data_IF_634064996720
#
_entry.id   IF_634064996720
#
_cell.length_a   1.000
_cell.length_b   1.000
_cell.length_c   1.000
_cell.angle_alpha   90.00
_cell.angle_beta   90.00
_cell.angle_gamma   90.00
#
_symmetry.space_group_name_H-M   'P 1'
#
loop_
_entity.id
_entity.type
_entity.pdbx_description
1 polymer ?
#
# COMPACT_ATOMS: atom_id res chain seq x y z
N UNK A 1 16.38 -94.24 -35.72
CA UNK A 1 15.71 -93.17 -35.09
C UNK A 1 16.91 -92.04 -34.52
N UNK A 2 17.45 -90.94 -35.55
CA UNK A 2 17.82 -89.91 -34.89
C UNK A 2 16.86 -88.66 -33.96
N UNK A 3 17.32 -88.98 -32.77
CA UNK A 3 16.47 -87.69 -31.77
C UNK A 3 17.07 -86.33 -32.62
N UNK A 4 15.95 -85.40 -33.54
CA UNK A 4 16.83 -84.21 -33.35
C UNK A 4 16.54 -82.96 -32.27
N UNK A 5 17.63 -83.51 -31.18
CA UNK A 5 17.24 -82.28 -30.44
C UNK A 5 17.88 -80.92 -29.94
N UNK A 6 18.40 -80.76 -31.90
CA UNK A 6 18.68 -79.09 -31.83
C UNK A 6 17.59 -78.15 -32.34
N UNK A 7 16.31 -78.73 -32.59
CA UNK A 7 14.96 -77.71 -32.61
C UNK A 7 14.67 -77.02 -31.54
N UNK A 8 14.56 -77.83 -30.07
CA UNK A 8 14.18 -76.53 -29.29
C UNK A 8 15.28 -75.75 -28.36
N UNK A 9 16.66 -76.05 -28.96
CA UNK A 9 17.37 -74.64 -28.79
C UNK A 9 17.27 -73.71 -29.20
N UNK A 10 17.15 -73.89 -30.80
CA UNK A 10 16.58 -72.64 -31.30
C UNK A 10 15.96 -71.60 -31.11
N UNK A 11 14.52 -72.74 -31.06
CA UNK A 11 13.08 -71.75 -30.40
C UNK A 11 13.72 -70.99 -28.97
N UNK A 12 13.92 -71.79 -28.20
CA UNK A 12 14.45 -70.95 -26.61
C UNK A 12 15.16 -69.73 -26.93
N UNK A 13 16.45 -69.94 -27.86
CA UNK A 13 16.88 -68.77 -27.99
C UNK A 13 16.36 -67.63 -28.44
N UNK A 14 15.40 -67.84 -29.53
CA UNK A 14 14.46 -66.71 -30.63
C UNK A 14 13.29 -66.33 -28.98
N UNK A 15 13.28 -66.86 -28.39
CA UNK A 15 12.13 -66.84 -27.09
C UNK A 15 12.93 -66.14 -25.85
N UNK A 16 14.22 -66.15 -25.94
CA UNK A 16 15.03 -65.51 -24.90
C UNK A 16 15.60 -64.51 -25.58
N UNK A 17 15.84 -64.18 -26.87
CA UNK A 17 16.06 -62.75 -27.18
C UNK A 17 15.01 -61.80 -27.21
N UNK A 18 13.81 -62.32 -27.48
CA UNK A 18 12.63 -61.45 -27.17
C UNK A 18 12.38 -60.78 -26.10
N UNK A 19 12.63 -62.21 -25.21
CA UNK A 19 12.57 -61.74 -23.58
C UNK A 19 13.44 -60.19 -23.42
N UNK A 20 14.82 -60.66 -23.73
CA UNK A 20 15.52 -60.14 -23.06
C UNK A 20 15.62 -58.01 -24.01
N UNK A 21 14.79 -58.24 -25.40
CA UNK A 21 14.73 -57.06 -26.03
C UNK A 21 13.51 -56.36 -25.32
N UNK A 22 12.16 -56.97 -24.79
CA UNK A 22 11.39 -56.78 -23.85
C UNK A 22 11.62 -56.28 -22.75
N UNK A 23 12.44 -56.75 -21.81
CA UNK A 23 13.11 -56.51 -20.72
C UNK A 23 13.83 -54.83 -20.59
N UNK A 24 14.78 -55.02 -21.92
CA UNK A 24 15.60 -53.47 -22.07
C UNK A 24 14.80 -52.84 -22.75
N UNK A 25 13.79 -52.64 -23.18
CA UNK A 25 12.69 -51.70 -23.53
C UNK A 25 11.85 -51.35 -22.10
N UNK A 26 11.69 -52.56 -21.12
CA UNK A 26 11.09 -51.97 -20.05
C UNK A 26 11.71 -51.64 -19.10
N UNK A 27 12.98 -51.71 -18.74
CA UNK A 27 14.29 -50.52 -18.09
C UNK A 27 14.69 -49.61 -18.88
N UNK A 28 14.32 -49.70 -20.43
CA UNK A 28 14.64 -47.91 -20.79
C UNK A 28 13.32 -47.17 -20.12
N UNK A 29 12.01 -47.34 -20.68
CA UNK A 29 10.55 -46.50 -20.18
C UNK A 29 10.47 -46.51 -18.96
N UNK A 30 10.41 -47.33 -17.96
CA UNK A 30 10.64 -46.97 -16.29
C UNK A 30 12.21 -45.85 -16.17
N UNK A 31 13.24 -46.09 -16.73
CA UNK A 31 14.15 -44.95 -16.39
C UNK A 31 13.79 -43.51 -17.19
N UNK A 32 13.16 -43.60 -18.41
CA UNK A 32 12.99 -42.44 -18.46
C UNK A 32 11.60 -41.84 -17.65
N UNK A 33 10.78 -42.74 -17.48
CA UNK A 33 9.34 -42.14 -16.59
C UNK A 33 9.74 -41.76 -15.38
N UNK A 34 11.01 -42.21 -14.71
CA UNK A 34 11.50 -41.83 -13.02
C UNK A 34 12.66 -40.60 -13.77
N UNK A 35 13.25 -40.14 -14.69
CA UNK A 35 13.49 -38.81 -14.87
C UNK A 35 12.65 -37.96 -15.09
N UNK A 36 11.55 -38.16 -16.06
CA UNK A 36 10.75 -37.30 -16.25
C UNK A 36 10.17 -37.25 -14.70
N UNK A 37 9.49 -38.08 -13.67
CA UNK A 37 8.74 -38.02 -12.34
C UNK A 37 9.97 -36.75 -11.61
N UNK A 38 10.77 -36.93 -11.44
CA UNK A 38 12.07 -36.25 -11.00
C UNK A 38 12.10 -35.22 -11.24
N UNK A 39 11.98 -34.66 -12.53
CA UNK A 39 12.21 -33.62 -13.50
C UNK A 39 11.04 -32.32 -12.94
N UNK A 40 9.65 -33.11 -12.74
CA UNK A 40 8.49 -32.81 -12.91
C UNK A 40 8.48 -31.86 -11.23
N UNK A 41 9.18 -33.12 -10.06
CA UNK A 41 8.44 -32.99 -8.83
C UNK A 41 9.55 -31.53 -8.32
N UNK A 42 10.76 -31.61 -9.12
CA UNK A 42 12.34 -30.68 -9.02
C UNK A 42 11.69 -29.17 -9.37
N UNK A 43 10.62 -29.34 -10.58
CA UNK A 43 10.33 -28.21 -11.17
C UNK A 43 9.19 -27.59 -10.42
N UNK A 44 8.05 -28.19 -9.89
CA UNK A 44 7.30 -27.56 -9.12
C UNK A 44 7.60 -27.65 -7.75
N UNK A 45 8.88 -27.57 -7.25
CA UNK A 45 9.47 -27.24 -5.69
C UNK A 45 10.01 -26.39 -6.01
N UNK A 46 10.82 -25.81 -7.33
CA UNK A 46 11.44 -24.70 -7.57
C UNK A 46 10.66 -23.52 -7.91
N UNK A 47 9.27 -23.60 -8.70
CA UNK A 47 8.45 -22.72 -8.72
C UNK A 47 7.74 -22.23 -7.34
N UNK A 48 7.54 -23.44 -6.45
CA UNK A 48 6.93 -22.73 -4.86
C UNK A 48 8.13 -22.30 -4.19
N UNK A 49 9.38 -22.61 -4.05
CA UNK A 49 9.98 -21.83 -3.51
C UNK A 49 10.06 -19.83 -4.03
N UNK A 50 9.94 -20.43 -5.94
CA UNK A 50 10.56 -18.68 -6.42
C UNK A 50 9.23 -17.98 -5.53
N UNK A 51 8.08 -18.52 -5.90
CA UNK A 51 6.63 -18.09 -5.15
C UNK A 51 6.42 -17.59 -3.75
N UNK A 52 7.01 -18.55 -3.06
CA UNK A 52 7.09 -18.41 -1.63
C UNK A 52 8.21 -17.42 -1.12
N UNK A 53 8.98 -17.12 -1.33
CA UNK A 53 9.70 -15.72 -1.34
C UNK A 53 8.97 -14.63 -1.71
N UNK A 54 8.26 -14.37 -2.60
CA UNK A 54 7.36 -13.22 -3.25
C UNK A 54 6.30 -13.07 -1.72
N UNK A 55 5.61 -14.32 -1.47
CA UNK A 55 4.92 -14.58 0.00
C UNK A 55 5.49 -13.52 0.96
N UNK A 56 6.59 -14.17 1.40
CA UNK A 56 7.15 -13.99 2.52
C UNK A 56 7.49 -12.18 2.41
N UNK A 57 7.76 -11.52 1.35
CA UNK A 57 7.77 -10.36 1.35
C UNK A 57 6.86 -9.39 1.13
N UNK A 58 5.70 -9.91 1.11
CA UNK A 58 4.40 -9.11 0.99
C UNK A 58 3.42 -9.60 2.11
N UNK A 59 3.69 -10.68 2.74
CA UNK A 59 2.43 -10.70 3.85
C UNK A 59 3.64 -11.61 5.39
N UNK A 60 4.56 -11.32 5.44
CA UNK A 60 5.61 -12.06 6.59
C UNK A 60 6.25 -11.09 7.07
N UNK A 61 7.77 -11.53 7.44
CA UNK A 61 8.59 -10.49 7.98
C UNK A 61 9.41 -9.89 6.87
N UNK A 62 9.48 -9.93 5.63
CA UNK A 62 9.92 -8.66 4.81
C UNK A 62 8.87 -7.54 4.48
N UNK A 63 8.00 -7.96 4.82
CA UNK A 63 6.74 -6.65 4.40
C UNK A 63 7.30 -5.34 5.24
N UNK A 64 7.22 -5.40 6.43
CA UNK A 64 7.68 -4.69 7.72
C UNK A 64 9.02 -3.90 7.38
N UNK A 65 9.76 -4.97 7.68
CA UNK A 65 11.84 -4.58 7.42
C UNK A 65 11.90 -3.85 5.83
N UNK A 66 11.60 -4.33 4.86
CA UNK A 66 11.76 -4.09 3.60
C UNK A 66 11.15 -3.41 2.37
N UNK A 67 10.05 -4.24 2.75
CA UNK A 67 8.89 -3.82 1.50
C UNK A 67 8.16 -2.54 1.60
N UNK A 68 7.23 -2.44 2.76
CA UNK A 68 6.84 -1.06 3.54
C UNK A 68 7.82 0.02 3.58
N UNK A 69 8.83 0.07 4.76
CA UNK A 69 9.68 1.22 4.32
C UNK A 69 10.56 1.61 2.89
N UNK A 70 10.36 0.67 1.74
CA UNK A 70 10.86 1.35 0.96
C UNK A 70 9.56 2.20 0.13
N UNK A 71 8.26 1.48 0.36
CA UNK A 71 7.45 1.75 -0.61
C UNK A 71 7.29 3.09 -0.19
N UNK A 72 6.77 3.58 1.64
CA UNK A 72 7.05 5.01 1.83
C UNK A 72 8.18 6.11 1.83
N UNK A 73 9.55 5.73 1.35
CA UNK A 73 10.17 6.32 0.95
C UNK A 73 10.35 6.98 -0.61
N UNK A 74 9.50 5.91 -1.43
CA UNK A 74 9.29 6.29 -3.01
C UNK A 74 7.98 7.24 -2.67
N UNK A 75 7.03 7.16 -1.89
CA UNK A 75 5.76 7.69 -1.96
C UNK A 75 6.19 9.66 -1.08
N UNK A 76 7.44 9.64 -0.45
CA UNK A 76 7.91 10.52 0.14
C UNK A 76 8.99 11.48 -0.92
N UNK A 77 8.73 10.61 -1.98
CA UNK A 77 9.60 11.27 -3.31
C UNK A 77 11.30 10.83 -3.42
N UNK A 78 11.24 9.14 -3.47
CA UNK A 78 12.56 8.93 -3.72
C UNK A 78 12.54 8.53 -5.12
N UNK A 79 13.81 8.81 -5.85
CA UNK A 79 13.75 8.70 -7.26
C UNK A 79 13.81 7.79 -7.37
N UNK A 80 14.56 6.22 -7.07
CA UNK A 80 15.03 5.32 -7.28
C UNK A 80 13.18 4.37 -6.63
N UNK A 81 13.37 3.56 -7.84
CA UNK A 81 11.81 3.21 -7.43
C UNK A 81 11.94 1.35 -7.63
N UNK A 82 13.63 1.32 -7.53
CA UNK A 82 14.08 -0.49 -7.61
C UNK A 82 14.72 -0.84 -6.51
N UNK A 83 14.38 -1.90 -5.92
CA UNK A 83 15.41 -2.55 -4.38
C UNK A 83 15.56 -4.10 -4.95
N UNK A 84 16.58 -4.66 -4.62
CA UNK A 84 16.80 -6.13 -4.22
C UNK A 84 16.94 -6.13 -2.77
N UNK A 85 15.77 -7.15 -2.33
CA UNK A 85 15.65 -8.00 -1.10
C UNK A 85 16.21 -9.03 -0.53
N UNK A 86 17.37 -9.13 0.05
CA UNK A 86 18.12 -9.98 0.47
C UNK A 86 17.57 -10.85 1.29
N UNK A 87 17.33 -12.06 1.29
CA UNK A 87 16.39 -13.10 2.70
C UNK A 87 17.49 -13.87 3.22
N UNK A 88 17.22 -13.42 4.45
CA UNK A 88 18.23 -14.41 5.36
C UNK A 88 18.27 -16.11 4.86
N UNK A 89 19.33 -16.35 5.06
CA UNK A 89 20.10 -17.59 4.75
C UNK A 89 18.82 -18.88 5.34
N UNK A 90 18.25 -18.65 6.60
CA UNK A 90 17.51 -19.58 7.31
C UNK A 90 15.91 -19.87 6.59
N UNK A 91 16.00 -18.57 6.14
CA UNK A 91 14.20 -18.15 5.15
C UNK A 91 14.34 -19.03 3.99
N UNK A 92 15.62 -20.15 3.39
CA UNK A 92 15.82 -20.57 1.98
C UNK A 92 16.43 -21.82 2.27
N UNK A 93 15.71 -22.93 1.28
CA UNK A 93 16.32 -24.24 1.35
C UNK A 93 17.61 -24.24 1.06
N UNK A 94 18.04 -25.36 1.54
CA UNK A 94 19.40 -25.58 1.29
C UNK A 94 20.37 -25.88 -0.09
N UNK A 95 19.15 -26.17 -0.81
CA UNK A 95 19.16 -26.37 -2.03
C UNK A 95 19.32 -25.22 -3.20
N UNK A 96 18.83 -23.86 -2.64
CA UNK A 96 18.21 -23.07 -3.34
C UNK A 96 19.43 -21.59 -3.92
N UNK A 97 19.29 -21.12 -4.91
CA UNK A 97 20.05 -20.08 -5.19
C UNK A 97 18.97 -18.74 -6.28
N UNK A 98 19.11 -18.07 -6.48
CA UNK A 98 19.65 -16.76 -5.30
C UNK A 98 18.98 -16.35 -4.21
N UNK A 99 19.33 -15.83 -3.22
CA UNK A 99 18.48 -15.40 -2.08
C UNK A 99 17.88 -13.89 -1.99
N UNK A 100 17.60 -13.47 -3.57
CA UNK A 100 16.92 -12.39 -3.51
C UNK A 100 15.87 -12.17 -4.05
N UNK A 101 14.97 -10.93 -4.04
CA UNK A 101 13.67 -10.71 -5.07
C UNK A 101 13.92 -9.23 -5.57
N UNK A 102 13.99 -8.54 -6.44
CA UNK A 102 13.74 -7.64 -7.24
C UNK A 102 12.53 -7.21 -6.90
N UNK A 103 12.44 -6.24 -6.55
CA UNK A 103 11.48 -5.22 -6.41
C UNK A 103 11.05 -4.10 -6.71
N UNK A 104 10.56 -3.46 -7.70
CA UNK A 104 9.98 -2.30 -9.00
C UNK A 104 8.98 -1.74 -8.76
N UNK A 105 8.80 -0.38 -8.08
CA UNK A 105 7.49 -0.08 -8.15
C UNK A 105 7.68 1.09 -9.79
N UNK A 106 6.29 1.57 -10.02
CA UNK A 106 5.80 1.92 -11.36
C UNK A 106 4.56 2.47 -10.90
N UNK A 107 4.69 3.85 -11.59
CA UNK A 107 2.90 4.37 -11.93
C UNK A 107 2.98 4.11 -13.83
N UNK A 108 1.63 3.47 -13.41
CA UNK A 108 0.91 2.50 -14.64
C UNK A 108 -0.72 3.47 -15.14
N UNK A 109 -0.99 3.98 -16.11
CA UNK A 109 -2.46 4.47 -15.98
C UNK A 109 -2.61 5.19 -14.59
N UNK A 110 -1.85 6.28 -13.66
CA UNK A 110 -2.19 7.01 -12.75
C UNK A 110 -2.16 6.11 -11.66
N UNK A 111 -2.15 4.80 -11.80
CA UNK A 111 -2.10 3.84 -10.43
C UNK A 111 -0.59 3.55 -10.26
N UNK A 112 -0.48 3.31 -8.97
CA UNK A 112 1.11 2.56 -8.72
C UNK A 112 0.49 0.81 -8.26
N UNK A 113 1.69 0.32 -9.27
CA UNK A 113 2.09 -0.79 -9.35
C UNK A 113 3.28 -1.30 -8.98
N UNK A 114 3.46 -1.72 -8.22
CA UNK A 114 4.59 -3.11 -7.95
C UNK A 114 4.93 -4.51 -8.18
N UNK A 115 6.18 -5.11 -8.88
CA UNK A 115 6.64 -5.92 -9.33
C UNK A 115 7.65 -6.62 -8.41
N UNK A 116 7.62 -7.92 -8.10
CA UNK A 116 8.65 -8.68 -7.50
C UNK A 116 8.93 -9.55 -8.23
N UNK A 117 10.01 -9.75 -8.92
CA UNK A 117 10.61 -10.88 -9.49
C UNK A 117 11.67 -11.62 -8.64
N UNK A 118 11.32 -13.10 -8.34
CA UNK A 118 12.04 -13.78 -7.68
C UNK A 118 12.32 -15.11 -8.99
N UNK A 119 13.61 -15.27 -8.20
CA UNK A 119 14.46 -16.42 -9.25
C UNK A 119 14.80 -17.64 -7.95
N UNK A 120 14.36 -18.62 -8.69
CA UNK A 120 14.80 -20.06 -7.81
C UNK A 120 15.83 -20.94 -8.93
N UNK A 121 17.17 -21.75 -8.14
CA UNK A 121 17.37 -22.72 -8.43
C UNK A 121 17.53 -23.93 -7.86
N UNK A 122 16.66 -24.67 -8.30
CA UNK A 122 16.29 -26.01 -6.87
C UNK A 122 17.22 -27.29 -7.93
N UNK A 123 18.13 -27.52 -7.14
CA UNK A 123 18.63 -28.95 -8.11
C UNK A 123 19.15 -29.16 -9.60
N UNK A 124 19.53 -27.61 -10.14
CA UNK A 124 19.93 -27.04 -11.51
C UNK A 124 18.54 -26.77 -12.13
N UNK A 125 17.30 -27.01 -11.85
CA UNK A 125 16.35 -26.28 -12.31
C UNK A 125 16.13 -25.25 -12.23
N UNK A 126 16.27 -23.85 -12.81
CA UNK A 126 15.72 -22.34 -12.55
C UNK A 126 14.31 -22.27 -13.16
N UNK A 127 13.83 -21.75 -12.31
CA UNK A 127 12.96 -20.89 -12.48
C UNK A 127 12.22 -19.46 -12.16
N UNK A 128 11.96 -18.66 -12.76
CA UNK A 128 11.88 -17.00 -12.77
C UNK A 128 10.05 -16.83 -12.69
N UNK A 129 9.50 -16.35 -11.25
CA UNK A 129 8.71 -15.87 -11.16
C UNK A 129 8.33 -14.43 -11.05
N UNK A 130 7.37 -13.69 -11.55
CA UNK A 130 7.05 -12.17 -11.52
C UNK A 130 5.69 -12.45 -11.05
N UNK A 131 5.61 -11.19 -9.93
CA UNK A 131 4.01 -11.21 -9.51
C UNK A 131 3.73 -9.64 -9.44
N UNK A 132 3.61 -9.54 -10.04
CA UNK A 132 2.67 -7.59 -10.19
C UNK A 132 1.35 -7.63 -9.23
N UNK A 133 1.51 -6.19 -9.02
CA UNK A 133 0.05 -5.65 -8.06
C UNK A 133 0.21 -4.37 -8.25
N UNK A 134 -1.31 -4.17 -7.26
CA UNK A 134 -1.36 -2.36 -6.69
C UNK A 134 -0.76 -2.38 -5.54
N UNK A 135 -0.36 -1.64 -5.49
CA UNK A 135 -0.03 -0.87 -4.22
C UNK A 135 -1.11 0.06 -3.03
N UNK A 136 -1.82 0.45 -3.58
CA UNK A 136 -2.64 1.88 -2.97
C UNK A 136 -3.85 1.22 -3.30
N UNK A 137 -4.99 1.59 -1.84
CA UNK A 137 -6.23 1.07 -2.00
C UNK A 137 -7.11 1.64 -3.32
N UNK A 138 -8.00 1.02 -3.69
CA UNK A 138 -8.38 1.48 -5.27
C UNK A 138 -9.42 2.62 -5.01
N UNK A 139 -9.68 3.60 -3.96
CA UNK A 139 -10.76 4.24 -3.50
C UNK A 139 -9.53 5.58 -3.81
N UNK A 140 -8.56 5.52 -3.36
CA UNK A 140 -7.98 7.05 -3.27
C UNK A 140 -7.17 7.09 -5.08
N UNK A 141 -6.90 6.16 -5.48
CA UNK A 141 -6.81 6.19 -6.85
C UNK A 141 -7.73 6.33 -8.62
N UNK A 142 -9.12 6.30 -7.72
CA UNK A 142 -10.05 6.90 -8.45
C UNK A 142 -10.21 7.75 -9.22
N UNK A 143 -9.24 8.98 -8.89
CA UNK A 143 -9.22 10.23 -9.83
C UNK A 143 -10.59 11.28 -9.25
N UNK A 144 -11.59 10.39 -8.06
CA UNK A 144 -12.16 11.61 -7.78
C UNK A 144 -11.15 12.28 -6.88
N UNK A 145 -11.81 13.82 -6.69
CA UNK A 145 -11.65 14.84 -5.64
C UNK A 145 -12.11 14.94 -4.10
N UNK A 146 -13.08 14.22 -4.37
CA UNK A 146 -14.40 14.37 -3.14
C UNK A 146 -14.75 13.01 -2.97
N UNK A 147 -14.56 11.89 -2.35
CA UNK A 147 -15.10 10.83 -1.74
C UNK A 147 -15.70 10.84 -0.99
N UNK A 148 -17.08 10.87 -1.02
CA UNK A 148 -18.33 10.56 0.30
C UNK A 148 -19.96 10.14 -0.17
N UNK A 149 -20.71 9.85 0.37
CA UNK A 149 -21.69 8.54 0.26
C UNK A 149 -22.12 8.53 -1.48
N UNK A 150 -22.81 9.80 -2.03
CA UNK A 150 -23.24 10.04 -2.99
C UNK A 150 -21.81 9.66 -4.30
N UNK A 151 -20.84 10.09 -4.19
CA UNK A 151 -19.39 9.82 -4.81
C UNK A 151 -19.62 8.21 -5.16
N UNK A 152 -19.73 7.56 -4.49
CA UNK A 152 -19.51 5.95 -4.25
C UNK A 152 -20.75 4.98 -3.93
N UNK A 153 -22.08 5.30 -5.36
CA UNK A 153 -23.33 4.17 -5.28
C UNK A 153 -22.92 3.13 -5.42
N UNK A 154 -21.92 2.37 -6.25
CA UNK A 154 -22.01 0.63 -6.03
C UNK A 154 -21.09 0.20 -5.15
N UNK A 155 -20.21 0.92 -4.46
CA UNK A 155 -19.15 0.20 -3.70
C UNK A 155 -18.86 1.19 -2.09
N UNK A 156 -20.60 1.25 -1.57
CA UNK A 156 -20.95 1.99 -0.12
C UNK A 156 -20.57 1.36 1.01
N UNK A 157 -20.46 -0.44 0.85
CA UNK A 157 -20.16 -0.64 2.03
C UNK A 157 -19.05 -1.23 1.77
N UNK A 158 -17.99 -1.21 0.99
CA UNK A 158 -16.66 -1.08 1.22
C UNK A 158 -15.79 0.07 1.91
N UNK A 159 -16.64 1.30 1.35
CA UNK A 159 -16.24 2.44 1.11
C UNK A 159 -16.52 2.39 2.78
N UNK A 160 -17.72 2.34 3.86
CA UNK A 160 -18.02 2.51 4.84
C UNK A 160 -17.04 1.86 5.90
N UNK A 161 -16.63 0.23 5.14
CA UNK A 161 -15.38 -0.15 6.15
C UNK A 161 -13.85 0.50 5.88
N UNK A 162 -13.85 1.06 4.79
CA UNK A 162 -12.44 2.09 4.84
C UNK A 162 -12.93 3.09 5.92
N UNK A 163 -13.95 3.88 5.47
CA UNK A 163 -14.28 4.77 6.49
C UNK A 163 -13.98 4.50 8.14
N UNK A 164 -14.43 3.68 8.13
CA UNK A 164 -14.22 3.04 9.92
C UNK A 164 -13.02 2.51 10.63
N UNK A 165 -12.30 2.13 9.43
CA UNK A 165 -11.11 1.61 9.80
C UNK A 165 -10.10 3.11 9.90
N UNK A 166 -10.25 3.47 9.08
CA UNK A 166 -9.70 5.00 9.03
C UNK A 166 -10.00 5.62 10.36
N UNK A 167 -11.38 6.27 11.14
CA UNK A 167 -11.64 6.49 11.88
C UNK A 167 -11.47 5.66 13.52
N UNK A 168 -11.41 4.18 13.60
CA UNK A 168 -11.03 3.65 14.26
C UNK A 168 -9.19 3.83 14.55
N UNK A 169 -8.73 3.47 13.49
CA UNK A 169 -7.10 3.50 13.52
C UNK A 169 -6.05 4.66 13.46
N UNK A 170 -6.82 5.83 12.57
CA UNK A 170 -5.96 7.07 12.26
C UNK A 170 -5.43 7.65 13.98
N UNK A 171 -4.05 7.81 13.85
CA UNK A 171 -3.12 7.66 14.73
C UNK A 171 -1.58 8.08 14.49
N UNK A 172 -1.30 9.00 14.87
CA UNK A 172 -0.10 9.82 14.40
C UNK A 172 1.02 9.01 15.17
N UNK A 173 1.92 8.16 14.36
CA UNK A 173 3.18 7.42 14.98
C UNK A 173 4.34 8.69 14.78
N UNK A 174 4.66 9.36 16.08
CA UNK A 174 5.61 10.40 15.86
C UNK A 174 6.97 10.25 15.09
N UNK A 175 7.18 8.53 15.72
CA UNK A 175 8.62 7.92 15.04
C UNK A 175 8.54 7.59 13.20
N UNK A 176 7.26 7.83 12.69
CA UNK A 176 7.62 7.71 11.16
C UNK A 176 7.22 9.34 10.44
N UNK A 177 7.15 9.86 11.72
CA UNK A 177 7.13 11.85 10.81
C UNK A 177 8.45 12.26 10.81
N UNK A 178 8.53 12.79 9.27
CA UNK A 178 9.70 13.35 8.24
C UNK A 178 9.90 14.67 9.49
N UNK A 179 11.37 15.08 9.48
CA UNK A 179 11.93 15.95 10.71
C UNK A 179 10.98 17.38 10.16
N UNK A 180 10.78 17.53 8.88
CA UNK A 180 9.79 18.58 8.63
C UNK A 180 8.59 18.98 8.10
N UNK A 181 8.26 17.77 9.12
CA UNK A 181 6.46 17.49 9.30
C UNK A 181 6.40 18.09 10.79
N UNK A 182 5.44 18.64 10.94
CA UNK A 182 4.34 19.02 12.46
C UNK A 182 3.35 17.52 12.78
N UNK A 183 3.84 16.90 13.33
CA UNK A 183 2.05 16.44 14.07
C UNK A 183 1.71 16.96 15.16
N UNK A 184 0.65 16.96 15.17
CA UNK A 184 -0.65 16.89 16.25
C UNK A 184 -2.10 16.49 16.41
N UNK A 185 -1.79 15.64 17.65
CA UNK A 185 -2.77 14.94 17.72
C UNK A 185 -3.85 15.70 19.03
N UNK A 186 -5.21 16.26 19.00
CA UNK A 186 -5.69 16.95 19.72
C UNK A 186 -7.16 15.86 20.34
N UNK A 187 -7.33 15.72 21.35
CA UNK A 187 -8.54 15.18 22.14
C UNK A 187 -9.22 15.96 23.23
N UNK A 188 -10.52 15.82 23.75
CA UNK A 188 -10.76 16.63 24.43
C UNK A 188 -10.85 18.12 24.58
N UNK A 189 -10.57 19.03 23.02
CA UNK A 189 -11.07 20.24 22.70
C UNK A 189 -12.03 20.72 22.11
N UNK A 190 -12.89 21.57 22.20
CA UNK A 190 -14.05 21.75 21.79
C UNK A 190 -13.62 22.65 20.84
N UNK A 191 -12.75 23.67 20.49
CA UNK A 191 -12.08 24.33 19.45
C UNK A 191 -10.83 24.42 18.90
N UNK A 192 -10.45 24.27 18.09
CA UNK A 192 -8.61 24.78 17.53
C UNK A 192 -9.07 26.10 16.75
N UNK A 193 -7.58 26.34 16.76
CA UNK A 193 -7.74 27.71 15.88
C UNK A 193 -6.52 27.94 15.24
N UNK A 194 -5.95 27.69 14.00
CA UNK A 194 -4.82 27.57 13.40
C UNK A 194 -4.39 28.95 12.39
N UNK A 195 -3.28 30.08 13.16
CA UNK A 195 -3.19 30.53 12.04
C UNK A 195 -1.72 30.89 12.07
N UNK A 196 -2.18 31.16 10.37
CA UNK A 196 -0.48 31.18 10.15
C UNK A 196 0.14 32.87 10.07
N UNK A 197 1.02 33.02 10.42
CA UNK A 197 1.77 34.76 10.85
C UNK A 197 2.28 34.68 9.57
N UNK A 198 3.59 33.91 9.12
CA UNK A 198 4.25 33.62 8.31
C UNK A 198 4.35 32.51 7.07
N UNK A 199 4.82 32.59 5.93
CA UNK A 199 5.23 31.61 5.39
C UNK A 199 5.34 29.66 6.09
N UNK A 200 6.27 30.12 7.01
CA UNK A 200 7.06 29.08 7.42
C UNK A 200 6.31 28.75 9.04
N UNK A 201 5.97 29.91 9.57
CA UNK A 201 5.37 29.88 11.61
C UNK A 201 3.88 30.13 11.54
N UNK A 202 2.96 28.84 11.94
CA UNK A 202 1.61 28.75 12.60
C UNK A 202 1.43 29.09 13.88
N UNK A 203 0.75 29.40 14.71
CA UNK A 203 -0.24 29.11 15.95
C UNK A 203 -1.34 28.23 16.29
N UNK A 204 -1.29 27.19 16.17
CA UNK A 204 -2.27 26.19 17.13
C UNK A 204 -2.65 26.76 18.13
N UNK A 205 -4.17 27.22 18.42
CA UNK A 205 -4.68 27.35 19.51
C UNK A 205 -5.83 26.70 20.51
N UNK A 206 -5.81 25.65 21.02
CA UNK A 206 -6.80 24.93 21.04
C UNK A 206 -7.60 25.20 22.68
N UNK A 207 -8.79 25.10 22.60
CA UNK A 207 -9.97 25.94 23.77
C UNK A 207 -10.57 24.35 24.35
N UNK A 208 -11.24 24.95 25.76
CA UNK A 208 -12.03 24.04 26.19
C UNK A 208 -13.19 25.23 27.22
N UNK A 209 -13.55 24.95 27.36
CA UNK A 209 -14.95 25.86 28.21
C UNK A 209 -14.63 25.92 29.39
N UNK A 210 -13.77 25.00 30.24
CA UNK A 210 -13.29 25.36 31.51
C UNK A 210 -12.07 25.81 31.64
N UNK A 211 -11.36 26.07 30.50
CA UNK A 211 -9.93 26.58 30.48
C UNK A 211 -10.08 28.09 30.61
N UNK A 212 -9.29 29.16 30.78
CA UNK A 212 -9.34 30.45 31.24
C UNK A 212 -8.38 30.78 29.93
N UNK A 213 -7.12 29.93 29.98
CA UNK A 213 -6.17 30.46 29.05
C UNK A 213 -6.14 29.04 28.01
N UNK A 214 -5.80 29.61 26.37
CA UNK A 214 -5.97 28.26 25.55
C UNK A 214 -4.51 27.14 25.87
N UNK A 215 -4.68 26.10 25.18
CA UNK A 215 -3.23 25.62 24.94
C UNK A 215 -2.73 26.08 23.45
N UNK A 216 -1.54 26.45 23.58
CA UNK A 216 -0.78 27.08 22.61
C UNK A 216 0.21 26.42 22.65
N UNK A 217 0.65 26.20 20.48
CA UNK A 217 1.79 25.33 20.30
C UNK A 217 2.31 25.92 19.04
N UNK A 218 2.84 25.99 18.69
CA UNK A 218 4.14 26.39 17.52
C UNK A 218 4.29 26.01 16.48
N UNK A 219 4.23 26.36 15.41
CA UNK A 219 3.83 25.18 14.44
C UNK A 219 5.65 25.78 13.53
N UNK A 220 6.54 25.95 13.63
CA UNK A 220 7.57 25.89 12.14
C UNK A 220 7.72 25.37 11.06
N UNK A 221 6.41 24.21 10.79
CA UNK A 221 6.44 23.72 9.15
C UNK A 221 5.26 23.66 8.89
N UNK A 222 5.06 24.05 7.11
CA UNK A 222 4.10 23.26 6.44
C UNK A 222 3.44 22.58 6.26
N UNK A 223 4.41 21.22 6.22
CA UNK A 223 3.92 20.00 6.45
C UNK A 223 3.43 19.47 8.05
N UNK A 224 1.71 19.57 7.94
CA UNK A 224 1.34 19.20 9.03
C UNK A 224 0.80 17.80 9.23
N UNK A 225 0.28 16.82 10.04
CA UNK A 225 -0.40 15.90 10.03
C UNK A 225 -1.34 16.09 11.30
N UNK A 226 -2.48 16.63 11.48
CA UNK A 226 -3.31 17.31 12.37
C UNK A 226 -4.51 16.31 12.61
N UNK A 227 -4.87 15.57 13.59
CA UNK A 227 -5.86 14.58 14.00
C UNK A 227 -6.63 15.14 14.80
N UNK A 228 -7.74 15.75 14.78
CA UNK A 228 -8.91 16.05 15.88
C UNK A 228 -9.57 15.54 16.14
N UNK A 229 -9.46 15.04 17.64
CA UNK A 229 -11.18 13.79 17.94
C UNK A 229 -11.83 14.75 18.95
N UNK A 230 -13.47 13.96 18.20
CA UNK A 230 -14.26 14.84 19.49
C UNK A 230 -14.43 14.32 20.85
N UNK A 231 -14.94 15.47 21.42
CA UNK A 231 -14.84 15.09 22.86
C UNK A 231 -16.29 14.75 23.30
N UNK A 232 -16.85 13.71 23.91
CA UNK A 232 -18.21 13.29 23.98
C UNK A 232 -18.81 13.21 23.09
N UNK A 233 -19.97 14.46 22.79
CA UNK A 233 -21.05 14.14 22.26
C UNK A 233 -21.10 15.83 21.04
N UNK A 234 -20.10 16.33 21.46
CA UNK A 234 -19.95 17.76 21.11
C UNK A 234 -19.24 17.61 19.90
N UNK A 235 -19.70 18.27 18.61
CA UNK A 235 -18.28 18.62 17.43
C UNK A 235 -17.38 19.00 17.57
N UNK A 236 -16.39 18.86 17.43
CA UNK A 236 -14.94 19.55 17.13
C UNK A 236 -14.93 20.99 16.10
N UNK A 237 -14.49 21.65 16.21
CA UNK A 237 -14.89 23.13 15.36
C UNK A 237 -13.22 23.21 15.06
N UNK A 238 -12.33 23.26 14.11
CA UNK A 238 -11.26 23.60 13.35
C UNK A 238 -11.44 25.06 12.78
N UNK A 239 -10.91 26.01 13.36
CA UNK A 239 -11.18 27.51 12.54
C UNK A 239 -9.23 27.30 11.79
N UNK A 240 -9.47 27.75 10.39
CA UNK A 240 -8.30 28.14 9.48
C UNK A 240 -8.49 30.02 9.54
N UNK A 241 -7.31 30.36 10.30
CA UNK A 241 -7.59 31.57 10.13
C UNK A 241 -8.42 32.26 11.18
N UNK A 242 -8.95 33.63 10.96
CA UNK A 242 -9.23 34.72 11.91
C UNK A 242 -10.11 35.78 10.95
N UNK A 243 -10.89 36.41 11.66
CA UNK A 243 -12.35 37.63 11.06
C UNK A 243 -11.17 38.66 10.63
N UNK A 244 -10.81 38.78 10.97
CA UNK A 244 -9.89 40.29 10.89
C UNK A 244 -8.91 39.93 9.38
N UNK A 245 -8.34 38.37 8.95
CA UNK A 245 -7.49 38.14 7.68
C UNK A 245 -7.83 37.46 6.85
N UNK A 246 -8.98 38.03 6.51
CA UNK A 246 -9.81 37.24 5.46
C UNK A 246 -8.89 37.35 3.84
N UNK A 247 -8.45 37.98 3.70
CA UNK A 247 -7.53 38.29 2.32
C UNK A 247 -6.30 37.48 2.77
N UNK A 248 -5.23 37.63 3.66
CA UNK A 248 -4.04 36.79 4.02
C UNK A 248 -4.52 35.56 3.23
N UNK A 249 -3.22 34.81 3.03
CA UNK A 249 -3.16 33.72 2.37
C UNK A 249 -2.58 32.80 3.57
N UNK A 250 -3.14 31.55 3.15
CA UNK A 250 -2.90 30.22 4.21
C UNK A 250 -2.50 29.06 3.13
N UNK A 251 -1.07 29.00 3.53
CA UNK A 251 -0.43 27.83 2.51
C UNK A 251 0.04 26.60 3.88
N UNK A 252 -0.92 25.38 3.28
CA UNK A 252 -0.29 24.28 4.39
C UNK A 252 -0.71 23.13 3.38
N UNK A 253 0.65 22.27 3.41
CA UNK A 253 0.50 20.81 2.97
C UNK A 253 0.22 19.93 4.05
N UNK A 254 -0.47 18.77 3.89
CA UNK A 254 -0.40 17.45 4.51
C UNK A 254 -2.19 16.20 4.98
N UNK A 255 -1.75 16.02 6.28
CA UNK A 255 -2.99 15.14 6.13
C UNK A 255 -4.00 16.51 7.72
N UNK A 256 -4.91 16.06 7.40
CA UNK A 256 -5.90 16.87 8.31
C UNK A 256 -7.21 16.04 8.59
N UNK A 257 -7.44 15.40 9.64
CA UNK A 257 -8.63 14.73 10.09
C UNK A 257 -9.81 14.96 11.37
N UNK A 258 -10.64 15.52 11.18
CA UNK A 258 -11.60 16.01 11.98
C UNK A 258 -12.95 15.25 12.12
N UNK A 259 -13.05 15.27 13.61
CA UNK A 259 -14.05 15.11 13.77
C UNK A 259 -15.43 15.66 14.34
N UNK A 260 -15.50 16.65 13.16
CA UNK A 260 -16.45 17.72 13.35
C UNK A 260 -16.14 18.33 11.96
N UNK A 261 -16.58 19.94 12.69
CA UNK A 261 -16.59 20.91 11.18
C UNK A 261 -14.78 21.42 10.87
N UNK A 262 -14.38 22.18 10.03
CA UNK A 262 -13.69 23.04 9.21
C UNK A 262 -14.11 24.12 8.81
N UNK A 263 -13.52 25.23 9.77
CA UNK A 263 -14.23 26.65 8.90
C UNK A 263 -13.01 27.24 8.96
N UNK A 264 -13.10 28.01 7.79
CA UNK A 264 -11.75 28.73 6.57
C UNK A 264 -12.55 30.42 6.97
N UNK A 265 -11.67 31.20 7.14
CA UNK A 265 -11.92 32.55 7.24
C UNK A 265 -10.78 33.00 6.03
N UNK A 266 -9.41 32.54 6.55
CA UNK A 266 -8.43 33.15 5.32
C UNK A 266 -8.72 32.81 3.83
N UNK A 267 -7.77 33.50 2.82
CA UNK A 267 -7.83 32.48 1.52
C UNK A 267 -6.69 31.11 2.04
N UNK A 268 -7.63 30.47 1.29
CA UNK A 268 -6.74 29.16 2.03
C UNK A 268 -6.63 28.06 1.24
N UNK A 269 -5.06 28.17 0.95
CA UNK A 269 -4.69 27.37 -0.04
C UNK A 269 -4.13 25.25 0.25
N UNK A 270 -4.90 24.56 -0.07
CA UNK A 270 -3.79 22.98 0.62
C UNK A 270 -3.87 22.15 0.09
N UNK A 271 -2.38 21.20 0.30
CA UNK A 271 -1.75 20.53 -0.93
C UNK A 271 -1.78 18.82 0.71
N UNK A 272 -2.92 18.09 -0.40
CA UNK A 272 -2.89 17.01 0.66
C UNK A 272 -4.61 16.30 0.71
N UNK A 273 -4.63 15.67 2.12
CA UNK A 273 -5.68 15.10 2.10
C UNK A 273 -6.46 15.74 3.09
N UNK A 274 -8.19 15.71 3.13
CA UNK A 274 -8.69 16.34 4.39
C UNK A 274 -9.49 15.07 4.68
N UNK A 275 -10.05 14.90 5.93
CA UNK A 275 -10.92 13.60 6.41
C UNK A 275 -11.59 14.35 6.94
N UNK A 276 -13.14 14.38 6.82
CA UNK A 276 -14.02 14.50 8.04
C UNK A 276 -14.79 13.78 8.19
N UNK A 277 -15.19 13.53 9.47
CA UNK A 277 -15.87 12.50 10.29
C UNK A 277 -17.21 13.21 11.05
N UNK A 278 -18.48 13.06 10.26
CA UNK A 278 -19.47 13.81 10.38
C UNK A 278 -19.64 15.17 10.31
N UNK A 279 -18.93 16.65 10.13
CA UNK A 279 -18.62 17.40 9.61
C UNK A 279 -19.13 18.38 8.87
N UNK A 280 -18.88 19.20 8.31
CA UNK A 280 -18.58 20.39 6.81
C UNK A 280 -17.69 21.08 7.27
N UNK A 281 -17.32 21.67 5.51
CA UNK A 281 -16.20 22.59 5.53
C UNK A 281 -16.94 23.95 5.40
N UNK A 282 -17.23 25.23 6.59
CA UNK A 282 -17.54 25.96 6.61
C UNK A 282 -16.53 27.11 6.19
N UNK A 283 -16.99 27.75 4.51
CA UNK A 283 -16.06 28.76 4.04
C UNK A 283 -17.05 30.11 4.81
N UNK A 284 -16.05 31.09 5.16
CA UNK A 284 -16.36 32.03 5.66
C UNK A 284 -15.28 33.12 5.03
N UNK A 285 -14.80 33.07 3.79
CA UNK A 285 -13.53 33.73 3.36
C UNK A 285 -14.04 34.67 1.88
N UNK A 286 -13.68 35.46 1.76
CA UNK A 286 -13.88 36.23 0.40
C UNK A 286 -13.76 34.98 -0.94
N UNK A 287 -12.79 34.35 -0.99
CA UNK A 287 -11.95 33.64 -2.11
C UNK A 287 -12.73 32.21 -1.45
N UNK A 288 -13.00 31.04 -2.00
CA UNK A 288 -13.20 29.49 -1.90
C UNK A 288 -11.96 29.12 -1.74
N UNK A 289 -11.78 28.07 -0.58
CA UNK A 289 -10.66 27.26 -0.51
C UNK A 289 -9.91 26.50 -1.36
N UNK A 290 -8.63 26.31 -2.07
CA UNK A 290 -8.39 25.25 -2.71
C UNK A 290 -7.62 24.58 -2.20
N UNK A 291 -8.25 23.22 -2.33
CA UNK A 291 -7.57 21.62 -2.53
C UNK A 291 -7.12 20.99 -3.14
N UNK A 292 -5.94 21.20 -3.38
CA UNK A 292 -5.36 20.19 -4.23
C UNK A 292 -4.56 18.55 -3.77
N UNK A 293 -5.70 17.84 -3.80
CA UNK A 293 -5.32 16.25 -3.19
C UNK A 293 -6.79 15.60 -3.02
N UNK A 294 -7.19 15.15 -1.77
CA UNK A 294 -8.39 14.56 -1.97
C UNK A 294 -8.89 15.16 -0.03
N UNK A 295 -10.43 15.09 -0.42
CA UNK A 295 -11.71 14.96 0.65
C UNK A 295 -12.08 13.99 0.61
N UNK A 296 -11.88 13.08 2.28
CA UNK A 296 -12.48 12.14 2.35
C UNK A 296 -13.99 12.37 3.64
N UNK A 297 -15.44 12.20 3.13
CA UNK A 297 -16.23 12.82 3.77
C UNK A 297 -17.47 11.58 4.51
N UNK A 298 -17.73 11.76 5.19
CA UNK A 298 -18.63 10.28 6.27
C UNK A 298 -19.77 10.87 5.46
N UNK A 299 -20.53 12.52 5.19
CA UNK A 299 -21.49 13.11 4.88
C UNK A 299 -21.14 13.45 3.24
N UNK A 300 -22.17 13.75 2.81
CA UNK A 300 -22.13 14.92 1.58
C UNK A 300 -21.74 16.06 1.36
N UNK A 301 -20.87 16.50 1.08
CA UNK A 301 -20.25 18.31 1.21
C UNK A 301 -21.00 19.24 0.24
N UNK A 302 -21.18 20.51 0.25
CA UNK A 302 -21.37 21.48 -0.53
C UNK A 302 -19.86 21.92 -1.24
N UNK A 303 -19.81 20.97 -2.50
CA UNK A 303 -18.92 21.13 -3.45
C UNK A 303 -18.79 22.77 -3.94
N UNK A 304 -19.91 23.59 -4.34
CA UNK A 304 -20.00 24.41 -4.64
C UNK A 304 -19.35 25.65 -3.69
N UNK A 305 -18.94 25.29 -2.88
CA UNK A 305 -18.01 26.13 -1.54
C UNK A 305 -16.45 26.18 -1.60
N UNK A 306 -16.17 25.35 -2.10
CA UNK A 306 -15.00 24.82 -2.37
C UNK A 306 -14.31 24.48 -3.87
N UNK A 307 -13.15 24.86 -3.86
CA UNK A 307 -12.37 24.68 -5.38
C UNK A 307 -11.17 23.10 -4.75
N UNK A 308 -12.11 22.01 -5.54
CA UNK A 308 -11.14 20.83 -5.35
C UNK A 308 -10.53 20.26 -5.95
N UNK A 309 -9.06 20.01 -6.25
CA UNK A 309 -8.38 19.45 -7.61
C UNK A 309 -7.98 17.84 -7.15
N UNK A 310 -8.25 17.20 -8.10
CA UNK A 310 -7.44 15.72 -7.60
C UNK A 310 -5.84 15.58 -8.05
N UNK A 311 -5.08 15.34 -7.31
CA UNK A 311 -3.87 15.11 -7.19
C UNK A 311 -3.44 14.01 -6.13
N UNK A 312 -2.48 12.91 -7.54
CA UNK A 312 -1.74 11.78 -7.07
C UNK A 312 -0.72 12.11 -5.95
N UNK A 313 0.01 13.24 -6.51
CA UNK A 313 1.82 13.03 -5.92
C UNK A 313 1.14 13.62 -4.68
N UNK A 314 0.27 14.46 -4.03
CA UNK A 314 -0.03 14.98 -2.87
C UNK A 314 -0.81 13.89 -2.12
N UNK A 315 -1.75 13.35 -2.67
CA UNK A 315 -2.30 11.76 -2.15
C UNK A 315 -1.50 10.89 -2.03
N UNK A 316 -0.67 10.12 -2.58
CA UNK A 316 0.68 9.50 -2.27
C UNK A 316 1.41 9.56 -1.13
N UNK A 317 1.82 10.93 -1.28
CA UNK A 317 2.72 11.30 -0.24
C UNK A 317 2.12 11.45 1.09
N UNK A 318 1.07 12.10 1.30
CA UNK A 318 -0.04 12.10 2.42
C UNK A 318 -1.29 10.93 3.14
N UNK A 319 -1.16 10.33 1.88
CA UNK A 319 -2.21 8.93 2.26
C UNK A 319 -0.76 8.48 3.10
N UNK A 320 0.57 8.10 3.28
CA UNK A 320 1.18 7.35 4.13
C UNK A 320 0.59 7.39 5.63
N UNK A 321 -0.43 8.35 5.84
CA UNK A 321 -0.55 8.77 7.64
C UNK A 321 -1.76 7.96 7.52
N UNK A 322 -2.62 7.57 6.65
CA UNK A 322 -4.06 6.62 6.59
C UNK A 322 -3.74 5.13 6.65
N UNK A 323 -4.45 5.07 7.73
CA UNK A 323 -5.13 3.14 7.82
C UNK A 323 -5.78 2.93 6.33
N UNK A 324 -5.03 1.82 5.70
CA UNK A 324 -5.82 1.02 4.85
C UNK A 324 -5.09 1.62 3.21
N UNK A 325 -4.21 2.63 3.53
CA UNK A 325 -3.59 3.38 2.58
C UNK A 325 -2.98 2.28 1.58
N UNK A 326 -2.08 2.20 2.03
CA UNK A 326 -1.12 0.76 1.53
C UNK A 326 -1.43 -0.32 1.68
N UNK A 327 -1.97 -1.05 0.44
CA UNK A 327 -2.68 -2.17 0.53
C UNK A 327 -2.58 -2.91 -0.14
N UNK A 328 -1.59 -3.98 -0.50
CA UNK A 328 -1.09 -4.30 -1.42
C UNK A 328 -1.73 -5.79 -2.13
N UNK A 329 -2.44 -5.48 -3.55
CA UNK A 329 -2.94 -6.40 -3.75
C UNK A 329 -2.19 -7.29 -5.30
N UNK A 330 -1.96 -8.75 -5.36
CA UNK A 330 -1.41 -9.61 -6.33
C UNK A 330 -2.60 -9.30 -7.47
N UNK A 331 -2.24 -9.01 -8.42
CA UNK A 331 -3.12 -9.02 -9.69
C UNK A 331 -2.93 -10.50 -10.47
N UNK A 332 -1.43 -10.53 -10.67
CA UNK A 332 -1.02 -11.69 -11.51
C UNK A 332 0.69 -12.20 -11.47
N UNK A 333 0.43 -13.21 -11.19
CA UNK A 333 1.62 -14.23 -11.10
C UNK A 333 2.39 -14.68 -12.53
N UNK A 334 3.29 -15.00 -12.94
CA UNK A 334 3.67 -15.05 -14.25
C UNK A 334 5.16 -15.88 -14.34
N UNK A 335 5.10 -16.93 -14.68
CA UNK A 335 6.06 -18.04 -14.69
C UNK A 335 6.77 -17.87 -16.03
N UNK A 336 8.20 -17.79 -16.33
CA UNK A 336 8.51 -17.38 -17.35
C UNK A 336 9.89 -19.03 -17.30
#
# INVERSE_FOLDING_TARGET
MIKREGYISIYALLVMSILMIITSYLVYESKVEYHISINTRNNLQSYYLAEGKIYMILFDKYYDEEFYPFVVEVFRGKRTTTKDIILDNRDIDEFESPSKVKLTLRENNNRMEFNLSSESDYKGIKTNITASGTLVNDFFELGSPILSPSTLENSTEDFHMLLNRIFEEINIDFKDLPSNTYGGQFSNFQSLILNQIDENNSYLYAYRETMVEPYIEHIGNNNIVLIIRKYGENDVDLILGNEEGLDSPMELNGLIFVEGNITVFNKFNFNGIIILRDGDIIVKSNEKPKINGLIISSKDLNEDSIDVSYNSENIYRYGLYIPGFIEPNILLFKSN
#
